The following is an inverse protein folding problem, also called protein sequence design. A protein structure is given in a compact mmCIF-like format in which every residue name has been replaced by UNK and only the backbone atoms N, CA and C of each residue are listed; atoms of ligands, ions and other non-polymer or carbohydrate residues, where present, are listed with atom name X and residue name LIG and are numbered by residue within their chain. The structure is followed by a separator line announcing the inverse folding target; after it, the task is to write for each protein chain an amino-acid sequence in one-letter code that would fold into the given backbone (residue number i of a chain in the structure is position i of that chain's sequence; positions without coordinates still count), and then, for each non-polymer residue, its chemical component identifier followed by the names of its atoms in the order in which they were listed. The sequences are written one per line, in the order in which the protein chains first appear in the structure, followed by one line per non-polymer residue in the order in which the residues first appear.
data_IF_081895371386
#
_entry.id   IF_081895371386
#
_cell.length_a   1.000
_cell.length_b   1.000
_cell.length_c   1.000
_cell.angle_alpha   90.00
_cell.angle_beta   90.00
_cell.angle_gamma   90.00
#
_symmetry.space_group_name_H-M   'P 1'
#
loop_
_entity.id
_entity.type
_entity.pdbx_description
1 polymer ?
#
# COMPACT_ATOMS: atom_id res chain seq x y z
N UNK A 1 19.06 2.76 3.92
CA UNK A 1 18.39 2.56 2.43
C UNK A 1 18.32 1.51 2.80
N UNK A 2 17.37 0.23 2.02
CA UNK A 2 16.95 -0.85 1.43
C UNK A 2 16.28 -1.58 -0.05
N UNK A 3 16.86 -2.49 -0.49
CA UNK A 3 16.32 -2.80 -1.69
C UNK A 3 14.96 -2.57 -1.88
N UNK A 4 13.97 -2.12 -0.22
CA UNK A 4 12.71 -1.99 -0.89
C UNK A 4 12.34 -0.46 -1.43
N UNK A 5 13.42 0.38 -1.13
CA UNK A 5 13.47 1.82 -1.60
C UNK A 5 13.07 2.14 -2.89
N UNK A 6 13.78 1.31 -3.66
CA UNK A 6 13.06 1.40 -5.09
C UNK A 6 11.61 1.07 -5.51
N UNK A 7 11.96 -0.24 -4.76
CA UNK A 7 10.03 -0.74 -5.01
C UNK A 7 8.90 0.26 -4.65
N UNK A 8 9.54 1.03 -3.07
CA UNK A 8 8.32 2.20 -2.91
C UNK A 8 8.30 2.74 -2.96
N UNK A 9 9.49 3.53 -4.47
CA UNK A 9 9.39 4.33 -5.29
C UNK A 9 8.52 4.14 -6.48
N UNK A 10 8.65 3.19 -6.76
CA UNK A 10 7.85 2.49 -8.23
C UNK A 10 6.48 2.96 -7.52
N UNK A 11 6.11 2.27 -6.60
CA UNK A 11 4.46 1.97 -6.01
C UNK A 11 4.36 3.75 -5.86
N UNK A 12 5.02 4.11 -5.17
CA UNK A 12 4.61 5.75 -5.12
C UNK A 12 4.05 6.33 -6.26
N UNK A 13 5.36 5.87 -7.44
CA UNK A 13 4.98 6.83 -8.77
C UNK A 13 3.96 5.82 -9.57
N UNK A 14 2.76 4.54 -9.49
CA UNK A 14 2.11 4.70 -9.57
C UNK A 14 0.90 4.93 -9.04
N UNK A 15 0.79 5.78 -8.02
CA UNK A 15 -0.59 6.50 -7.66
C UNK A 15 -1.11 7.55 -8.52
N UNK A 16 -2.73 6.95 -8.46
CA UNK A 16 -3.28 8.49 -9.25
C UNK A 16 -2.58 9.72 -9.39
N UNK A 17 -3.00 10.96 -9.65
CA UNK A 17 -2.53 12.31 -9.94
C UNK A 17 -3.41 12.69 -8.90
N UNK A 18 -3.02 13.88 -8.18
CA UNK A 18 -3.82 14.17 -6.97
C UNK A 18 -3.88 12.76 -6.06
N UNK A 19 -3.46 11.61 -5.43
CA UNK A 19 -3.61 11.11 -4.16
C UNK A 19 -2.46 11.52 -3.63
N UNK A 20 -2.69 11.81 -2.28
CA UNK A 20 -1.93 12.78 -0.71
C UNK A 20 -1.69 11.40 -0.01
N UNK A 21 -0.48 10.86 -0.27
CA UNK A 21 -0.21 9.37 1.19
C UNK A 21 -0.10 10.80 2.32
N UNK A 22 -0.41 9.71 3.05
CA UNK A 22 0.06 10.35 5.00
C UNK A 22 1.72 10.01 4.46
N UNK A 23 1.60 11.91 5.68
CA UNK A 23 3.14 12.33 6.01
C UNK A 23 4.03 11.15 6.39
N UNK A 24 4.87 11.38 6.05
CA UNK A 24 6.07 10.55 6.53
C UNK A 24 5.62 9.06 5.90
N UNK A 25 4.90 8.62 4.89
CA UNK A 25 4.73 7.32 4.43
C UNK A 25 5.73 6.70 3.81
N UNK A 26 7.24 6.90 4.24
CA UNK A 26 7.59 6.38 3.66
C UNK A 26 8.42 4.64 4.26
N UNK A 27 8.39 4.76 5.71
CA UNK A 27 8.13 3.31 5.92
C UNK A 27 6.57 2.10 5.32
N UNK A 28 5.39 2.77 5.17
CA UNK A 28 4.49 2.78 5.11
C UNK A 28 4.53 2.06 3.13
N UNK A 29 5.39 2.54 2.35
CA UNK A 29 5.84 2.10 1.55
C UNK A 29 6.56 0.95 1.46
N UNK A 30 7.52 1.07 2.24
CA UNK A 30 8.30 -0.35 2.29
C UNK A 30 7.47 -1.18 2.46
N UNK A 31 6.75 -1.19 3.88
CA UNK A 31 5.67 -2.34 3.81
C UNK A 31 4.59 -2.78 2.32
N UNK A 32 4.49 -1.81 1.68
CA UNK A 32 3.83 -1.69 0.60
C UNK A 32 4.82 -2.37 -0.35
N UNK A 33 5.94 -2.37 -0.43
CA UNK A 33 6.64 -3.29 -1.74
C UNK A 33 7.35 -4.44 -0.64
N UNK A 34 6.86 -5.06 0.47
CA UNK A 34 7.23 -6.38 0.59
C UNK A 34 5.16 -6.75 0.53
N UNK A 35 4.13 -6.37 0.38
CA UNK A 35 3.37 -6.85 0.15
C UNK A 35 3.70 -7.27 -1.86
N UNK A 36 4.29 -6.35 -2.74
CA UNK A 36 4.51 -6.06 -3.82
C UNK A 36 5.40 -7.47 -3.94
N UNK A 37 6.50 -7.89 -3.59
CA UNK A 37 6.78 -9.13 -3.32
C UNK A 37 6.41 -10.26 -3.12
N UNK A 38 4.92 -10.10 -2.03
CA UNK A 38 5.00 -11.54 -1.65
C UNK A 38 3.67 -12.33 -2.31
N UNK A 39 2.85 -11.20 -3.24
CA UNK A 39 1.68 -10.94 -3.83
C UNK A 39 1.60 -10.18 -5.31
N UNK A 40 2.54 -9.83 -5.17
CA UNK A 40 2.52 -8.91 -6.62
C UNK A 40 1.37 -8.29 -7.33
N UNK A 41 0.42 -8.77 -8.17
CA UNK A 41 -0.59 -8.15 -8.83
C UNK A 41 -1.65 -8.98 -7.93
N UNK A 42 -1.61 -10.05 -7.18
CA UNK A 42 -2.69 -10.38 -6.46
C UNK A 42 -3.09 -9.79 -4.98
N UNK A 43 -2.61 -8.11 -5.09
CA UNK A 43 -2.48 -7.35 -3.90
C UNK A 43 -4.10 -7.51 -3.86
N UNK A 44 -4.51 -7.05 -2.44
CA UNK A 44 -6.70 -7.14 -2.57
C UNK A 44 -6.13 -5.76 -1.75
N UNK A 45 -7.46 -4.79 -1.49
CA UNK A 45 -7.30 -3.41 -0.81
C UNK A 45 -7.44 -4.23 0.69
N UNK A 46 -8.15 -5.79 1.18
CA UNK A 46 -7.73 -5.63 2.85
C UNK A 46 -5.96 -6.01 2.97
N UNK A 47 -5.42 -6.07 1.69
CA UNK A 47 -4.20 -6.80 2.37
C UNK A 47 -3.26 -4.99 2.67
N UNK A 48 -3.85 -4.12 1.51
CA UNK A 48 -3.46 -2.78 2.07
C UNK A 48 -3.74 -2.52 3.11
N UNK A 49 -4.95 -2.31 3.12
CA UNK A 49 -5.26 -1.57 4.99
C UNK A 49 -5.02 -2.67 6.19
N UNK A 50 -4.68 -4.52 6.35
CA UNK A 50 -3.61 -4.72 7.23
C UNK A 50 -2.19 -3.96 7.24
N UNK A 51 -1.46 -3.55 5.92
CA UNK A 51 -0.33 -3.23 6.13
C UNK A 51 -0.48 -1.74 6.26
N UNK A 52 -1.30 -1.13 6.04
CA UNK A 52 -1.43 0.31 6.79
C UNK A 52 -2.34 0.27 7.99
N UNK A 53 -2.73 -0.99 8.95
CA UNK A 53 -3.00 -0.78 9.96
C UNK A 53 -1.94 -0.85 11.25
N UNK A 54 -0.84 -2.14 10.22
CA UNK A 54 0.08 -2.27 11.63
C UNK A 54 1.32 -1.15 12.04
N UNK A 55 1.15 -0.54 10.50
CA UNK A 55 2.02 1.10 10.25
C UNK A 55 1.24 1.90 11.05
N UNK A 56 -0.10 2.11 11.00
CA UNK A 56 -0.47 3.46 11.75
C UNK A 56 -0.86 2.98 13.68
N UNK A 57 -1.07 1.74 13.81
CA UNK A 57 -1.03 0.93 14.88
C UNK A 57 0.52 1.60 15.74
N UNK A 58 1.90 1.78 15.49
CA UNK A 58 2.57 2.10 15.50
C UNK A 58 2.95 3.79 16.18
N UNK A 59 1.84 4.52 15.61
CA UNK A 59 2.03 6.28 15.43
C UNK A 59 0.40 6.65 16.53
N UNK A 60 -0.30 5.83 16.23
CA UNK A 60 -1.22 5.92 16.76
C UNK A 60 -2.38 4.95 17.08
N UNK A 61 -1.89 4.26 17.78
CA UNK A 61 -2.93 3.07 18.47
C UNK A 61 -3.79 3.53 18.32
N UNK A 62 -4.72 4.44 18.96
CA UNK A 62 -5.95 4.92 18.97
C UNK A 62 -6.78 5.37 17.64
N UNK A 63 -6.22 5.32 16.45
CA UNK A 63 -7.42 5.73 14.89
C UNK A 63 -7.78 4.93 14.79
N UNK A 64 -9.46 5.20 14.86
CA UNK A 64 -10.79 4.80 14.98
C UNK A 64 -10.65 3.70 13.37
N UNK A 65 -10.26 3.80 12.28
CA UNK A 65 -9.73 2.32 11.39
C UNK A 65 -9.15 1.20 11.55
N UNK A 66 -8.28 1.31 13.04
CA UNK A 66 -7.66 0.08 13.61
C UNK A 66 -8.67 -1.11 13.69
N UNK A 67 -9.93 -1.64 12.91
CA UNK A 67 -10.49 -2.32 12.75
C UNK A 67 -10.64 -3.15 11.68
N UNK A 68 -11.17 -4.67 11.78
CA UNK A 68 -11.10 -5.13 10.68
C UNK A 68 -11.34 -4.55 9.14
N UNK A 69 -10.84 -5.09 7.98
CA UNK A 69 -11.69 -4.32 6.81
C UNK A 69 -12.93 -4.10 6.14
N UNK A 70 -13.33 -5.76 6.40
CA UNK A 70 -14.55 -6.04 6.36
C UNK A 70 -15.72 -5.22 7.53
N UNK A 71 -15.08 -4.67 8.26
CA UNK A 71 -15.94 -3.62 9.55
C UNK A 71 -15.72 -2.62 9.24
N UNK A 72 -15.15 -1.73 7.89
CA UNK A 72 -15.36 -0.67 7.41
C UNK A 72 -16.35 -0.11 6.95
N UNK A 73 -16.87 1.33 6.71
CA UNK A 73 -17.64 1.79 6.14
C UNK A 73 -16.94 1.61 5.10
N UNK A 74 -18.24 1.00 3.72
CA UNK A 74 -17.95 0.83 1.99
C UNK A 74 -16.73 2.12 1.82
N UNK A 75 -16.72 3.79 2.11
CA UNK A 75 -16.01 4.96 1.77
C UNK A 75 -14.97 4.98 2.65
N UNK A 76 -14.76 4.34 3.74
CA UNK A 76 -13.46 4.32 4.26
C UNK A 76 -12.80 3.10 3.21
N UNK A 77 -13.20 2.26 2.87
CA UNK A 77 -12.33 1.12 2.26
C UNK A 77 -11.83 1.29 0.77
N UNK A 78 -12.90 2.85 0.30
CA UNK A 78 -12.30 2.95 -1.18
C UNK A 78 -11.02 3.93 -0.81
N UNK A 79 -10.54 4.04 0.28
CA UNK A 79 -9.27 4.82 0.68
C UNK A 79 -7.93 3.87 -0.25
N UNK A 80 -8.14 2.34 0.55
CA UNK A 80 -7.42 1.47 0.37
C UNK A 80 -7.01 1.32 -1.40
N UNK A 81 -7.94 1.09 -2.01
CA UNK A 81 -7.87 0.88 -3.94
C UNK A 81 -6.91 1.38 -4.61
N UNK A 82 -6.70 2.39 -4.22
CA UNK A 82 -5.54 3.76 -4.94
C UNK A 82 -4.79 2.94 -4.71
N UNK A 83 -4.06 2.54 -3.74
CA UNK A 83 -2.48 1.70 -3.24
C UNK A 83 -2.74 0.51 -3.79
N UNK A 84 -3.85 -0.51 -3.72
CA UNK A 84 -3.78 -1.65 -3.95
C UNK A 84 -3.57 -1.83 -5.86
N UNK A 85 -4.11 -0.51 -6.48
CA UNK A 85 -4.24 -1.16 -7.66
C UNK A 85 -2.62 -0.10 -8.46
N UNK A 86 -1.99 1.00 -7.57
CA UNK A 86 -0.39 1.27 -7.52
C UNK A 86 0.38 -0.08 -7.46
N UNK A 87 0.31 -0.80 -6.56
CA UNK A 87 0.95 -2.31 -6.04
C UNK A 87 1.09 -3.25 -7.37
N UNK A 88 -0.32 -3.44 -7.34
CA UNK A 88 -0.67 -4.19 -8.90
C UNK A 88 0.02 -3.65 -10.02
N UNK A 89 0.08 -2.43 -10.58
CA UNK A 89 0.77 -1.33 -11.21
C UNK A 89 2.16 -1.84 -11.64
N UNK A 90 2.63 -1.64 -9.94
CA UNK A 90 3.92 -1.70 -10.24
C UNK A 90 4.83 -3.39 -10.33
N UNK A 91 3.89 -4.31 -9.83
CA UNK A 91 3.95 -5.83 -10.34
C UNK A 91 4.40 -6.36 -11.75
N UNK A 92 3.08 -5.50 -12.77
CA UNK A 92 3.45 -5.71 -13.82
C UNK A 92 4.38 -5.04 -14.99
N UNK A 93 5.12 -3.97 -14.23
CA UNK A 93 5.94 -3.12 -14.52
C UNK A 93 7.22 -4.01 -14.61
N UNK A 94 7.82 -4.59 -13.23
CA UNK A 94 8.36 -5.40 -12.80
C UNK A 94 8.51 -6.83 -13.66
N UNK A 95 7.62 -7.07 -13.59
CA UNK A 95 7.45 -8.68 -14.74
C UNK A 95 7.86 -8.48 -16.01
N UNK A 96 7.59 -6.90 -16.89
CA UNK A 96 8.01 -6.73 -17.78
C UNK A 96 9.40 -6.37 -17.84
N UNK A 97 9.94 -6.03 -16.82
CA UNK A 97 11.36 -5.48 -17.40
C UNK A 97 12.41 -7.18 -17.20
N UNK A 98 11.91 -7.97 -16.91
CA UNK A 98 12.48 -9.49 -16.93
C UNK A 98 12.70 -10.11 -18.37
N UNK A 99 12.07 -9.63 -18.89
CA UNK A 99 11.58 -10.41 -20.60
C UNK A 99 12.75 -9.60 -21.43
#
# INVERSE_FOLDING_TARGET
MTYLDPLADLIRSCLPHGAEPPAHSDDLFRIYAVLLLAKGDQVTDEDVHNAWSAWTQSMDSSHEALIAFHKLDPKIRAFDAPYAEAIRTAARRLGHATD
#
